data_IF_259915627638
#
_entry.id   IF_259915627638
#
_cell.length_a   1.000
_cell.length_b   1.000
_cell.length_c   1.000
_cell.angle_alpha   90.00
_cell.angle_beta   90.00
_cell.angle_gamma   90.00
#
_symmetry.space_group_name_H-M   'P 1'
#
loop_
_entity.id
_entity.type
_entity.pdbx_description
1 polymer ?
#
# COMPACT_ATOMS: atom_id res chain seq x y z
N UNK A 1 -1.74 14.38 6.05
CA UNK A 1 -3.07 13.82 5.24
C UNK A 1 -3.48 12.97 6.31
N UNK A 2 -4.44 12.73 6.15
CA UNK A 2 -5.34 11.24 6.77
C UNK A 2 -4.81 10.68 6.04
N UNK A 3 -5.08 8.57 6.22
CA UNK A 3 -5.02 8.22 4.98
C UNK A 3 -5.91 7.62 4.38
N UNK A 4 -6.49 7.88 2.91
CA UNK A 4 -7.17 7.22 2.32
C UNK A 4 -7.47 5.67 3.02
N UNK A 5 -8.74 5.74 2.28
CA UNK A 5 -9.46 4.28 2.90
C UNK A 5 -9.63 3.26 2.07
N UNK A 6 -9.09 3.72 0.89
CA UNK A 6 -8.71 3.04 -0.65
C UNK A 6 -7.69 3.45 -1.14
N UNK A 7 -6.83 2.72 -1.74
CA UNK A 7 -5.21 2.95 -2.13
C UNK A 7 -5.31 2.69 -3.87
N UNK A 8 -4.83 3.42 -4.97
CA UNK A 8 -4.36 3.15 -5.95
C UNK A 8 -3.17 2.15 -6.29
N UNK A 9 -3.16 1.16 -6.57
CA UNK A 9 -1.74 0.74 -6.65
C UNK A 9 -1.36 0.38 -7.74
N UNK A 10 0.49 0.90 -8.05
CA UNK A 10 0.69 1.01 -9.36
C UNK A 10 2.23 -0.41 -9.88
N UNK A 11 1.77 -1.33 -9.44
CA UNK A 11 2.63 -2.17 -9.98
C UNK A 11 2.42 -2.75 -11.13
N UNK A 12 3.33 -3.47 -11.88
CA UNK A 12 2.67 -3.93 -12.96
C UNK A 12 2.25 -3.06 -14.18
N UNK A 13 2.32 -1.87 -13.76
CA UNK A 13 1.67 -0.71 -14.79
C UNK A 13 2.32 -0.32 -16.39
N UNK A 14 3.79 -0.47 -15.88
CA UNK A 14 4.80 -0.39 -17.12
C UNK A 14 4.56 1.00 -17.70
N UNK A 15 4.80 1.38 -18.78
CA UNK A 15 4.42 2.99 -19.72
C UNK A 15 3.44 3.43 -19.81
N UNK A 16 2.34 2.35 -19.45
CA UNK A 16 0.76 2.82 -18.85
C UNK A 16 0.30 3.54 -17.05
N UNK A 17 1.84 3.82 -16.61
CA UNK A 17 1.51 4.27 -15.24
C UNK A 17 0.41 5.23 -15.59
N UNK A 18 1.44 6.48 -16.08
CA UNK A 18 1.00 7.53 -15.86
C UNK A 18 -0.36 7.77 -16.62
N UNK A 19 -0.36 7.03 -17.16
CA UNK A 19 -1.84 7.76 -18.12
C UNK A 19 -3.18 6.78 -16.66
N UNK A 20 -2.77 5.36 -16.25
CA UNK A 20 -3.33 4.91 -15.44
C UNK A 20 -3.52 5.51 -13.66
N UNK A 21 -2.52 6.63 -13.26
CA UNK A 21 -3.03 6.87 -12.34
C UNK A 21 -3.05 8.30 -12.38
N UNK A 22 -3.22 8.84 -13.72
CA UNK A 22 -3.78 10.21 -13.89
C UNK A 22 -5.58 10.36 -14.18
N UNK A 23 -5.64 9.06 -14.67
CA UNK A 23 -7.12 8.36 -14.61
C UNK A 23 -8.01 8.12 -13.34
N UNK A 24 -7.54 7.48 -12.50
CA UNK A 24 -7.63 7.14 -11.13
C UNK A 24 -7.66 8.23 -10.19
N UNK A 25 -6.75 9.47 -10.48
CA UNK A 25 -6.79 10.90 -9.78
C UNK A 25 -8.08 11.42 -10.29
N UNK A 26 -8.15 11.19 -11.86
CA UNK A 26 -9.75 11.55 -12.14
C UNK A 26 -11.18 11.04 -11.53
N UNK A 27 -10.89 9.82 -11.53
CA UNK A 27 -11.94 9.34 -10.95
C UNK A 27 -12.18 9.38 -9.47
N UNK A 28 -11.52 10.18 -8.58
CA UNK A 28 -11.42 10.51 -7.31
C UNK A 28 -10.82 9.61 -6.46
N UNK A 29 -9.98 8.72 -6.57
CA UNK A 29 -9.22 8.27 -5.60
C UNK A 29 -7.73 9.33 -5.26
N UNK A 30 -7.72 9.76 -3.77
CA UNK A 30 -6.49 10.29 -3.39
C UNK A 30 -5.76 9.69 -2.79
N UNK A 31 -5.20 8.28 -2.77
CA UNK A 31 -3.98 7.25 -2.51
C UNK A 31 -3.20 6.77 -3.43
N UNK A 32 -1.88 6.95 -3.63
CA UNK A 32 -1.65 6.14 -4.84
C UNK A 32 -0.07 5.70 -4.28
N UNK A 33 -0.09 4.36 -4.23
CA UNK A 33 1.31 3.00 -3.97
C UNK A 33 2.29 3.41 -4.74
N UNK A 34 3.47 3.11 -4.77
CA UNK A 34 4.35 2.87 -6.03
C UNK A 34 5.48 2.11 -4.98
N UNK A 35 6.54 2.36 -5.67
CA UNK A 35 7.88 1.51 -4.67
C UNK A 35 9.30 2.01 -6.06
N UNK A 36 10.13 2.26 -5.34
CA UNK A 36 11.42 2.35 -6.18
C UNK A 36 12.05 1.32 -5.84
N UNK A 37 11.55 0.32 -7.84
CA UNK A 37 11.93 -0.90 -7.79
C UNK A 37 11.37 -1.61 -9.22
N UNK A 38 12.29 -0.84 -10.00
CA UNK A 38 12.08 -0.49 -11.55
C UNK A 38 11.84 -1.92 -12.05
N UNK A 39 11.68 -2.55 -11.46
CA UNK A 39 11.37 -4.24 -12.15
C UNK A 39 9.92 -4.13 -12.45
N UNK A 40 8.95 -4.05 -10.71
CA UNK A 40 7.37 -3.83 -10.97
C UNK A 40 7.02 -2.51 -11.07
N UNK A 41 7.54 -1.61 -10.65
CA UNK A 41 6.83 -0.12 -10.70
C UNK A 41 7.93 0.95 -11.72
N UNK A 42 6.97 1.68 -12.18
CA UNK A 42 7.39 3.07 -12.76
C UNK A 42 7.07 4.46 -12.17
N UNK A 43 8.23 4.74 -11.60
CA UNK A 43 7.87 5.81 -10.48
C UNK A 43 7.81 7.30 -11.18
N UNK A 44 8.67 7.21 -12.45
CA UNK A 44 8.45 8.46 -13.23
C UNK A 44 7.41 8.66 -14.07
N UNK A 45 6.34 7.78 -14.14
CA UNK A 45 5.22 7.70 -14.46
C UNK A 45 3.84 8.02 -13.21
N UNK A 46 4.28 7.86 -12.32
CA UNK A 46 3.53 8.32 -11.49
C UNK A 46 3.63 10.38 -10.76
N UNK A 47 5.19 10.54 -10.87
CA UNK A 47 5.39 11.72 -11.13
C UNK A 47 4.86 12.26 -12.12
N UNK A 48 4.88 11.64 -13.01
CA UNK A 48 4.68 12.68 -14.66
C UNK A 48 2.81 12.45 -14.33
N UNK A 49 2.17 12.10 -14.00
CA UNK A 49 0.64 12.54 -13.44
C UNK A 49 0.15 13.55 -12.39
N UNK A 50 1.31 13.41 -11.21
CA UNK A 50 0.72 13.97 -10.59
C UNK A 50 1.62 15.21 -10.70
N UNK A 51 2.67 15.63 -11.55
CA UNK A 51 2.78 17.12 -12.05
C UNK A 51 1.93 17.82 -13.01
N UNK A 52 1.09 16.63 -13.51
CA UNK A 52 -0.14 17.41 -14.42
C UNK A 52 -0.94 17.91 -13.91
N UNK A 53 -1.33 16.82 -12.70
CA UNK A 53 -2.33 17.22 -11.59
C UNK A 53 -2.45 18.61 -10.93
N UNK A 54 -1.14 18.68 -10.99
CA UNK A 54 -0.51 19.86 -10.03
C UNK A 54 -0.92 21.31 -11.00
N UNK A 55 -0.51 20.91 -12.67
CA UNK A 55 -1.34 22.10 -13.32
C UNK A 55 -2.36 22.29 -13.78
N UNK A 56 -3.28 21.16 -13.41
CA UNK A 56 -4.82 21.75 -13.54
C UNK A 56 -5.03 22.18 -12.21
N UNK A 57 -4.45 22.91 -11.62
CA UNK A 57 -4.41 23.89 -10.51
C UNK A 57 -4.95 22.91 -9.08
N UNK A 58 -4.73 21.30 -8.50
CA UNK A 58 -4.79 20.78 -7.90
C UNK A 58 -3.28 21.43 -6.56
N UNK A 59 -3.54 19.92 -5.62
CA UNK A 59 -2.50 20.76 -4.66
C UNK A 59 -1.96 19.44 -4.37
N UNK A 60 -0.66 18.94 -3.98
CA UNK A 60 0.40 18.42 -3.09
C UNK A 60 -0.79 17.44 -2.75
N UNK A 61 -0.76 18.12 -1.67
CA UNK A 61 -1.48 17.80 -0.12
C UNK A 61 -2.54 17.11 -0.68
N UNK A 62 -3.30 17.25 -1.62
CA UNK A 62 -4.73 16.76 -1.91
C UNK A 62 -4.13 14.97 -2.02
N UNK A 63 -3.12 14.50 -2.26
CA UNK A 63 -3.09 13.31 -2.72
C UNK A 63 -1.75 12.56 -1.72
N UNK A 64 -2.12 11.56 -1.06
CA UNK A 64 -0.78 10.84 -0.38
C UNK A 64 -0.45 9.66 -1.11
N UNK A 65 0.58 10.00 -1.16
CA UNK A 65 1.65 9.50 -2.24
C UNK A 65 2.70 8.31 -1.02
N UNK A 66 2.50 6.90 -1.35
CA UNK A 66 3.44 5.89 -0.86
C UNK A 66 4.31 5.44 -1.62
N UNK A 67 5.65 5.48 -1.61
CA UNK A 67 6.66 4.88 -2.00
C UNK A 67 7.17 3.86 -0.76
N UNK A 68 8.52 2.59 -1.33
CA UNK A 68 9.07 1.73 -0.89
C UNK A 68 10.33 1.19 -0.81
N UNK A 69 11.41 1.54 -0.25
CA UNK A 69 12.37 1.19 -0.07
C UNK A 69 12.46 -0.40 -0.57
N UNK A 70 13.31 -1.23 -1.46
CA UNK A 70 13.44 -2.09 -1.67
C UNK A 70 14.84 -2.42 -1.19
N UNK A 71 15.31 -4.20 -0.65
CA UNK A 71 16.95 -4.36 -0.17
C UNK A 71 17.25 -5.04 -1.82
N UNK A 72 18.24 -5.16 -1.71
CA UNK A 72 18.90 -5.97 -3.27
C UNK A 72 18.37 -6.83 -3.42
N UNK A 73 17.91 -8.08 -3.12
CA UNK A 73 17.44 -9.36 -3.24
C UNK A 73 16.33 -9.15 -4.22
N UNK A 74 15.28 -7.90 -3.70
CA UNK A 74 13.97 -7.39 -4.55
C UNK A 74 14.43 -6.67 -5.75
N UNK A 75 15.52 -6.47 -6.32
CA UNK A 75 15.92 -5.95 -8.04
C UNK A 75 16.07 -6.50 -8.96
N UNK A 76 16.09 -6.48 -9.74
CA UNK A 76 16.60 -6.53 -10.53
C UNK A 76 18.56 -6.37 -11.01
N UNK A 77 19.01 -6.76 -11.07
CA UNK A 77 20.17 -6.66 -11.04
C UNK A 77 20.70 -5.63 -11.78
N UNK A 78 20.36 -5.02 -13.18
CA UNK A 78 20.49 -4.31 -14.08
C UNK A 78 19.78 -3.42 -13.48
N UNK A 79 18.95 -3.24 -12.98
CA UNK A 79 17.96 -2.08 -12.62
C UNK A 79 18.01 -1.28 -10.89
N UNK A 80 19.04 -1.25 -10.55
CA UNK A 80 19.12 -1.09 -8.57
C UNK A 80 19.17 0.70 -8.68
N UNK A 81 18.22 1.17 -8.12
CA UNK A 81 18.24 2.74 -8.12
C UNK A 81 19.48 3.17 -7.10
N UNK A 82 20.42 2.65 -6.79
CA UNK A 82 21.11 2.25 -5.51
C UNK A 82 22.59 2.05 -5.71
N UNK A 83 23.48 2.48 -5.13
CA UNK A 83 24.75 1.78 -5.29
C UNK A 83 24.99 0.18 -4.51
N UNK A 84 24.84 -0.67 -4.84
CA UNK A 84 24.47 -2.10 -4.25
C UNK A 84 25.52 -2.30 -3.20
N UNK A 85 27.34 -1.71 -3.59
CA UNK A 85 28.18 -1.48 -2.72
C UNK A 85 27.83 -0.43 -1.10
N UNK A 86 27.19 0.42 -1.49
CA UNK A 86 26.85 1.34 -0.20
C UNK A 86 26.49 0.40 1.16
N UNK A 87 26.77 1.20 2.01
CA UNK A 87 26.21 0.48 3.85
C UNK A 87 24.86 1.15 3.14
N UNK A 88 23.77 0.56 4.20
CA UNK A 88 22.16 -0.51 3.79
C UNK A 88 21.89 1.20 4.03
N UNK A 89 22.18 1.95 5.49
CA UNK A 89 21.57 3.23 5.38
C UNK A 89 21.66 4.25 4.17
N UNK A 90 23.47 4.25 3.46
CA UNK A 90 23.15 5.23 2.04
C UNK A 90 22.38 4.48 1.03
N UNK A 91 21.90 2.93 0.93
CA UNK A 91 20.69 2.81 0.22
C UNK A 91 19.87 3.18 0.12
N UNK A 92 19.28 3.26 1.53
CA UNK A 92 17.70 4.08 1.68
C UNK A 92 18.02 5.04 1.52
N UNK A 93 18.67 6.04 1.48
CA UNK A 93 18.69 7.67 1.00
C UNK A 93 19.15 7.84 -0.16
N UNK A 94 19.93 6.88 -0.50
CA UNK A 94 19.77 7.15 -2.47
C UNK A 94 18.34 6.84 -3.08
N UNK A 95 18.03 5.55 -2.46
CA UNK A 95 16.75 4.78 -3.31
C UNK A 95 15.95 5.99 -3.05
N UNK A 96 15.70 6.93 -1.48
CA UNK A 96 14.63 7.71 -1.56
C UNK A 96 14.96 9.02 -2.30
N UNK A 97 16.41 9.61 -2.19
CA UNK A 97 16.46 10.77 -3.23
C UNK A 97 16.28 10.64 -4.44
N UNK A 98 16.46 9.27 -5.31
CA UNK A 98 16.07 8.71 -6.34
C UNK A 98 14.49 8.93 -6.60
N UNK A 99 13.64 7.98 -5.59
CA UNK A 99 11.77 8.79 -5.33
C UNK A 99 11.45 9.91 -5.58
N UNK A 100 12.19 10.53 -4.87
CA UNK A 100 11.65 12.10 -4.75
C UNK A 100 11.81 12.39 -5.91
N UNK A 101 13.35 12.84 -6.70
CA UNK A 101 13.27 12.93 -8.11
C UNK A 101 12.29 12.23 -9.69
N UNK A 102 12.06 10.78 -9.01
CA UNK A 102 11.08 9.98 -9.97
C UNK A 102 9.75 10.73 -10.13
N UNK A 103 8.85 11.03 -8.71
CA UNK A 103 7.95 11.64 -8.06
C UNK A 103 7.65 12.91 -8.22
N UNK A 104 8.83 13.75 -9.03
CA UNK A 104 8.55 15.08 -9.03
C UNK A 104 8.14 16.34 -7.62
N UNK A 105 8.57 15.45 -6.45
CA UNK A 105 8.04 16.27 -5.20
C UNK A 105 9.59 15.77 -3.82
N UNK A 106 9.25 17.10 -2.85
CA UNK A 106 9.88 17.16 -1.76
C UNK A 106 9.56 15.97 -0.51
N UNK A 107 8.82 15.55 -0.55
CA UNK A 107 7.79 14.46 0.60
C UNK A 107 7.29 13.03 -0.04
N UNK A 108 6.93 12.41 0.61
CA UNK A 108 5.98 11.23 0.75
C UNK A 108 5.87 11.12 1.40
N UNK A 109 4.21 11.04 1.79
CA UNK A 109 3.42 10.90 2.80
C UNK A 109 3.44 9.27 3.51
N UNK A 110 4.55 8.54 2.68
CA UNK A 110 4.62 7.48 4.02
C UNK A 110 6.27 6.78 2.80
N UNK A 111 6.66 6.22 3.59
CA UNK A 111 7.95 5.36 2.88
C UNK A 111 7.59 3.84 3.93
N UNK A 112 7.74 2.83 2.83
CA UNK A 112 7.65 1.49 3.26
C UNK A 112 8.84 0.66 3.40
N UNK A 113 9.43 -0.06 4.43
CA UNK A 113 10.14 -1.29 3.95
C UNK A 113 9.59 -2.09 3.14
N UNK A 114 10.17 -2.65 1.94
CA UNK A 114 9.20 -3.30 0.86
C UNK A 114 9.10 -4.80 1.64
N UNK A 115 9.95 -5.45 2.36
CA UNK A 115 9.94 -6.58 3.30
C UNK A 115 11.11 -6.31 4.28
N UNK A 116 11.22 -6.88 5.08
CA UNK A 116 11.81 -7.29 6.28
C UNK A 116 13.56 -7.79 5.58
N UNK A 117 14.65 -7.97 5.80
CA UNK A 117 15.68 -8.25 5.64
C UNK A 117 15.81 -9.84 6.23
N UNK A 118 16.75 -10.45 5.79
CA UNK A 118 17.05 -11.81 6.32
C UNK A 118 17.45 -11.67 8.00
N UNK A 119 18.35 -11.01 8.16
CA UNK A 119 18.48 -10.39 10.12
C UNK A 119 18.01 -9.39 10.00
N UNK A 120 17.34 -9.25 11.55
CA UNK A 120 16.85 -8.76 12.07
C UNK A 120 17.73 -6.89 12.47
N UNK A 121 19.01 -7.58 12.44
CA UNK A 121 19.96 -6.15 12.83
C UNK A 121 20.10 -5.27 11.30
N UNK A 122 19.72 -6.19 10.74
CA UNK A 122 19.91 -4.88 9.28
C UNK A 122 18.41 -4.45 8.79
N UNK A 123 17.39 -5.26 9.12
CA UNK A 123 16.29 -4.26 9.17
C UNK A 123 16.02 -3.62 9.91
N UNK A 124 16.69 -3.71 10.96
CA UNK A 124 16.82 -2.32 11.93
C UNK A 124 18.02 -1.18 11.53
N UNK A 125 19.08 -1.66 10.57
CA UNK A 125 19.37 -0.05 10.09
C UNK A 125 18.80 0.69 9.06
N UNK A 126 18.09 -0.21 8.49
CA UNK A 126 17.32 0.20 7.39
C UNK A 126 16.00 0.80 8.12
N UNK A 127 15.10 0.30 9.01
CA UNK A 127 14.89 1.05 9.63
C UNK A 127 15.12 2.36 10.34
N UNK A 128 16.16 2.27 10.74
CA UNK A 128 16.80 3.52 11.34
C UNK A 128 17.20 4.53 10.59
N UNK A 129 17.36 4.22 9.39
CA UNK A 129 17.67 5.14 7.81
C UNK A 129 16.52 5.75 7.78
N UNK A 130 15.30 5.37 7.57
CA UNK A 130 14.16 5.66 7.58
C UNK A 130 13.31 6.42 8.50
N UNK A 131 13.62 6.18 9.73
CA UNK A 131 13.35 7.33 10.97
C UNK A 131 13.81 8.48 10.86
N UNK A 132 15.40 8.53 10.22
CA UNK A 132 16.13 9.78 9.47
C UNK A 132 15.37 10.55 8.64
N UNK A 133 14.68 9.94 7.84
CA UNK A 133 13.97 10.50 6.30
C UNK A 133 12.53 11.08 7.13
N UNK A 134 11.92 10.63 8.24
CA UNK A 134 11.13 11.36 8.68
C UNK A 134 11.66 12.78 9.74
N UNK A 135 12.67 12.13 10.55
CA UNK A 135 13.08 13.16 10.80
C UNK A 135 13.31 14.67 9.86
N UNK A 136 13.98 14.41 9.23
CA UNK A 136 14.38 15.62 8.03
C UNK A 136 12.64 15.85 7.14
N UNK A 137 12.04 15.54 7.90
CA UNK A 137 10.58 15.85 6.36
C UNK A 137 10.23 15.15 5.67
N UNK A 138 11.26 14.64 4.90
CA UNK A 138 11.37 13.89 3.19
C UNK A 138 10.09 12.65 3.54
N UNK A 139 9.54 11.96 4.52
CA UNK A 139 8.48 11.23 4.42
C UNK A 139 8.13 11.71 6.06
N UNK A 140 6.55 11.46 5.84
CA UNK A 140 5.72 11.33 6.77
C UNK A 140 5.45 10.52 7.66
N UNK A 141 5.53 9.43 7.47
CA UNK A 141 5.40 8.14 7.66
C UNK A 141 6.05 7.16 7.46
N UNK A 142 6.69 6.12 8.46
CA UNK A 142 7.34 5.10 7.51
C UNK A 142 6.43 3.41 8.59
N UNK A 143 6.62 2.29 7.26
CA UNK A 143 5.85 1.21 7.46
C UNK A 143 6.88 -0.15 7.18
N UNK A 144 6.19 -0.84 6.92
CA UNK A 144 6.57 -2.58 6.71
C UNK A 144 5.68 -2.88 5.70
N UNK A 145 6.24 -3.80 4.89
CA UNK A 145 5.49 -4.71 3.62
C UNK A 145 6.14 -6.24 4.05
N UNK A 146 5.67 -6.77 3.52
CA UNK A 146 5.65 -8.14 3.23
C UNK A 146 6.03 -9.09 4.83
N UNK A 147 5.60 -8.62 5.31
CA UNK A 147 5.74 -9.09 7.09
C UNK A 147 5.02 -9.77 7.75
N UNK A 148 5.02 -10.85 7.46
CA UNK A 148 3.98 -11.96 7.68
C UNK A 148 4.06 -13.06 8.93
N UNK A 149 5.68 -12.10 10.05
CA UNK A 149 5.57 -13.14 11.19
C UNK A 149 5.11 -11.64 12.21
N UNK A 150 4.34 -12.06 12.89
CA UNK A 150 3.69 -11.35 14.63
C UNK A 150 4.85 -11.03 15.20
N UNK A 151 5.78 -12.28 15.69
CA UNK A 151 7.05 -12.01 16.62
C UNK A 151 7.84 -11.03 15.80
N UNK A 152 8.28 -10.93 14.19
CA UNK A 152 9.26 -9.83 13.98
C UNK A 152 8.88 -8.66 14.04
N UNK A 153 7.02 -8.22 13.65
CA UNK A 153 6.75 -6.91 13.83
C UNK A 153 6.66 -6.53 15.17
N UNK A 154 6.49 -7.62 16.25
CA UNK A 154 6.63 -7.03 17.79
C UNK A 154 7.68 -6.41 18.18
N UNK A 155 9.28 -7.09 17.46
CA UNK A 155 10.25 -6.37 17.90
C UNK A 155 10.36 -5.46 17.32
N UNK A 156 10.22 -5.77 16.02
CA UNK A 156 10.19 -4.64 14.88
C UNK A 156 9.07 -2.99 15.82
N UNK A 157 8.47 -3.06 15.99
CA UNK A 157 7.55 -2.41 17.15
C UNK A 157 8.64 -1.76 18.64
N UNK A 158 8.67 -3.25 19.00
CA UNK A 158 9.74 -2.69 20.43
C UNK A 158 11.10 -1.90 20.42
N UNK A 159 11.58 -2.28 19.35
CA UNK A 159 13.14 -2.10 19.26
C UNK A 159 13.42 -0.50 18.81
N UNK A 160 11.78 0.30 17.57
CA UNK A 160 11.87 0.93 17.29
C UNK A 160 12.08 2.35 17.95
N UNK A 161 12.49 4.09 17.48
CA UNK A 161 12.34 5.13 18.28
C UNK A 161 10.72 5.21 17.45
N UNK A 162 10.52 5.24 16.28
CA UNK A 162 9.39 5.72 15.56
C UNK A 162 8.57 4.51 15.34
N UNK A 163 7.47 3.99 15.79
CA UNK A 163 6.58 3.00 15.59
C UNK A 163 6.33 2.98 13.94
N UNK A 164 6.13 1.46 13.52
CA UNK A 164 5.12 1.55 12.00
C UNK A 164 4.01 2.16 12.21
N UNK A 165 3.89 3.19 11.75
CA UNK A 165 2.49 3.51 10.98
C UNK A 165 1.23 2.35 10.15
N UNK A 166 2.16 2.04 9.53
CA UNK A 166 1.63 1.09 8.13
C UNK A 166 2.12 -0.18 8.50
N UNK A 167 1.33 -1.27 7.71
CA UNK A 167 1.88 -2.57 7.96
C UNK A 167 1.01 -3.00 6.38
N UNK A 168 1.86 -3.68 5.44
CA UNK A 168 1.44 -3.65 3.98
C UNK A 168 1.59 -4.99 3.30
N UNK A 169 0.30 -5.77 3.58
CA UNK A 169 0.55 -7.50 4.03
C UNK A 169 -0.13 -8.25 2.36
N UNK A 170 0.06 -8.56 1.55
CA UNK A 170 -0.72 -9.85 0.97
C UNK A 170 -1.98 -10.26 1.48
N UNK A 171 -3.32 -10.02 1.39
CA UNK A 171 -4.58 -10.56 1.69
C UNK A 171 -4.62 -11.90 1.52
N UNK A 172 -4.78 -13.25 1.77
CA UNK A 172 -4.97 -14.43 1.21
C UNK A 172 -4.97 -15.98 2.44
N UNK A 173 -5.26 -16.63 2.36
CA UNK A 173 -5.55 -17.81 3.33
C UNK A 173 -4.43 -18.40 3.78
N UNK A 174 -3.51 -18.59 2.91
CA UNK A 174 -1.86 -19.01 3.54
C UNK A 174 -1.43 -18.33 4.10
N UNK A 175 -1.68 -17.35 4.95
CA UNK A 175 -1.26 -16.72 6.02
C UNK A 175 -2.43 -16.49 7.40
N UNK A 176 -3.63 -16.78 6.91
CA UNK A 176 -4.32 -16.89 7.64
C UNK A 176 -5.53 -15.46 7.68
N UNK A 177 -5.19 -14.34 6.45
CA UNK A 177 -5.40 -13.73 6.66
C UNK A 177 -4.82 -12.61 7.62
N UNK A 178 -3.64 -13.07 7.99
CA UNK A 178 -2.76 -12.14 8.83
C UNK A 178 -3.78 -11.93 10.25
N UNK A 179 -4.59 -12.49 10.58
CA UNK A 179 -5.52 -12.13 11.58
C UNK A 179 -4.62 -11.84 13.32
N UNK A 180 -4.06 -12.61 13.22
CA UNK A 180 -3.01 -11.81 14.66
C UNK A 180 -2.06 -10.72 14.53
N UNK A 181 -1.65 -10.57 13.11
CA UNK A 181 -0.81 -8.93 12.76
C UNK A 181 -2.16 -7.76 12.83
N UNK A 182 -3.43 -7.84 12.04
CA UNK A 182 -4.26 -7.36 11.98
C UNK A 182 -4.61 -6.90 13.18
N UNK A 183 -4.85 -7.96 14.11
CA UNK A 183 -5.40 -7.64 15.86
C UNK A 183 -4.09 -6.50 16.56
N UNK A 184 -3.00 -6.95 16.32
CA UNK A 184 -1.34 -6.15 17.04
C UNK A 184 -1.92 -4.82 16.22
N UNK A 185 -2.02 -4.66 14.63
CA UNK A 185 -2.05 -3.49 13.85
C UNK A 185 -3.57 -2.62 14.90
N UNK A 186 -4.44 -3.22 15.05
CA UNK A 186 -5.93 -2.38 15.85
C UNK A 186 -5.04 -2.21 16.97
N UNK A 187 -4.52 -2.99 17.91
CA UNK A 187 -4.28 -2.57 19.62
C UNK A 187 -2.95 -1.36 19.28
N UNK A 188 -2.26 -1.22 18.15
CA UNK A 188 -1.45 -0.03 18.42
C UNK A 188 -1.85 0.82 17.51
N UNK A 189 -2.62 1.07 16.92
CA UNK A 189 -3.14 2.30 16.17
C UNK A 189 -2.11 2.45 14.52
N UNK A 190 -2.18 1.06 13.98
CA UNK A 190 -1.22 0.90 13.00
C UNK A 190 -2.28 0.42 12.12
N UNK A 191 -1.76 1.42 10.92
CA UNK A 191 -2.61 1.04 9.75
C UNK A 191 -2.91 0.28 8.58
N UNK A 192 -3.22 -1.31 8.78
CA UNK A 192 -2.97 -2.56 8.00
C UNK A 192 -3.68 -2.64 6.44
N UNK A 193 -2.59 -2.07 5.84
CA UNK A 193 -2.93 -2.26 4.07
C UNK A 193 -2.87 -3.60 3.34
N UNK A 194 -3.96 -4.08 2.66
CA UNK A 194 -4.20 -5.65 2.29
C UNK A 194 -3.86 -4.97 0.49
N UNK A 195 -2.99 -6.09 -0.12
CA UNK A 195 -2.63 -6.27 -1.55
C UNK A 195 -2.92 -7.29 -2.11
N UNK A 196 -3.18 -7.71 -3.58
CA UNK A 196 -3.87 -8.89 -3.76
C UNK A 196 -4.81 -9.15 -3.63
N UNK A 197 -6.14 -8.35 -3.06
CA UNK A 197 -7.00 -9.09 -2.00
C UNK A 197 -7.82 -9.37 -3.05
N UNK A 198 -8.16 -9.16 -4.29
CA UNK A 198 -8.83 -9.76 -4.98
C UNK A 198 -8.59 -11.17 -6.21
N UNK A 199 -7.45 -11.04 -6.11
CA UNK A 199 -6.66 -11.69 -7.02
C UNK A 199 -6.20 -12.82 -6.65
N UNK A 200 -5.64 -12.69 -5.04
CA UNK A 200 -5.45 -14.19 -4.37
C UNK A 200 -6.39 -14.67 -3.72
N UNK A 201 -8.00 -14.18 -4.15
CA UNK A 201 -9.06 -14.39 -3.00
C UNK A 201 -10.53 -14.79 -4.45
N UNK A 202 -9.96 -15.48 -5.33
CA UNK A 202 -10.97 -15.47 -6.00
C UNK A 202 -12.34 -16.36 -5.36
N UNK A 203 -12.20 -17.54 -4.67
CA UNK A 203 -12.92 -18.03 -3.52
C UNK A 203 -13.81 -17.52 -3.28
N UNK A 204 -13.01 -16.33 -2.51
CA UNK A 204 -14.17 -15.29 -1.54
C UNK A 204 -15.30 -14.80 -2.47
N UNK A 205 -14.97 -14.48 -3.81
CA UNK A 205 -15.71 -13.38 -4.59
C UNK A 205 -16.69 -14.30 -5.53
N UNK A 206 -16.41 -15.77 -5.24
CA UNK A 206 -17.62 -17.37 -5.38
C UNK A 206 -18.46 -17.41 -4.67
N UNK A 207 -17.98 -17.05 -3.48
CA UNK A 207 -19.01 -17.20 -2.29
C UNK A 207 -20.24 -17.15 -2.34
N UNK A 208 -20.90 -18.27 -2.08
CA UNK A 208 -22.65 -17.40 -1.71
C UNK A 208 -22.82 -16.37 -1.01
N UNK A 209 -22.32 -16.07 -0.23
CA UNK A 209 -22.20 -15.01 0.86
C UNK A 209 -22.34 -13.77 0.47
N UNK A 210 -21.24 -13.78 -0.42
CA UNK A 210 -20.78 -12.69 -1.16
C UNK A 210 -21.22 -12.05 -2.12
N UNK A 211 -22.13 -13.51 -2.96
CA UNK A 211 -22.46 -13.59 -4.13
C UNK A 211 -24.33 -12.86 -3.51
N UNK A 212 -24.99 -13.26 -2.59
CA UNK A 212 -26.45 -12.80 -2.01
C UNK A 212 -26.20 -11.23 -2.04
N UNK A 213 -25.17 -10.96 -1.09
CA UNK A 213 -24.84 -9.90 -1.11
C UNK A 213 -24.44 -8.80 -1.89
N UNK A 214 -24.25 -9.35 -3.20
CA UNK A 214 -23.78 -8.67 -4.31
C UNK A 214 -25.22 -8.00 -4.95
N UNK A 215 -25.65 -9.41 -5.00
CA UNK A 215 -27.67 -9.42 -5.36
C UNK A 215 -28.52 -8.27 -4.33
N UNK A 216 -28.33 -8.36 -3.83
CA UNK A 216 -29.22 -7.43 -2.19
C UNK A 216 -28.75 -5.82 -2.49
N UNK A 217 -27.58 -5.82 -2.23
CA UNK A 217 -26.92 -4.38 -2.51
C UNK A 217 -26.79 -3.72 -4.21
N UNK A 218 -26.93 -4.60 -5.09
CA UNK A 218 -26.98 -3.95 -6.48
C UNK A 218 -25.12 -3.52 -6.72
N UNK A 219 -24.47 -4.69 -6.19
CA UNK A 219 -22.75 -4.08 -6.70
C UNK A 219 -22.34 -5.57 -7.11
N UNK A 220 -20.94 -5.40 -7.31
CA UNK A 220 -20.27 -6.63 -7.56
C UNK A 220 -19.63 -7.11 -6.13
N UNK A 221 -19.56 -8.84 -6.39
CA UNK A 221 -18.72 -9.54 -5.10
C UNK A 221 -17.30 -8.89 -4.53
N UNK A 222 -16.49 -7.39 -6.11
CA UNK A 222 -15.56 -6.86 -5.54
C UNK A 222 -16.21 -6.40 -4.44
N UNK A 223 -16.70 -5.73 -4.78
CA UNK A 223 -17.16 -4.09 -3.92
C UNK A 223 -17.72 -4.79 -2.32
N UNK A 224 -18.33 -5.77 -2.54
CA UNK A 224 -18.69 -6.32 -1.26
C UNK A 224 -17.12 -6.67 -0.22
N UNK A 225 -16.59 -7.30 -1.10
CA UNK A 225 -15.40 -7.62 -0.16
C UNK A 225 -14.45 -6.26 0.09
N UNK A 226 -14.48 -5.32 -0.67
CA UNK A 226 -13.66 -4.08 -0.68
C UNK A 226 -14.31 -3.32 0.03
N UNK A 227 -15.72 -3.32 0.22
CA UNK A 227 -16.77 -2.50 1.50
C UNK A 227 -16.49 -3.25 2.70
N UNK A 228 -16.52 -4.40 2.84
CA UNK A 228 -16.12 -5.26 4.64
C UNK A 228 -14.84 -5.10 5.15
N UNK A 229 -13.96 -5.17 4.10
CA UNK A 229 -11.98 -4.57 4.32
C UNK A 229 -12.04 -3.15 4.97
N UNK A 230 -13.00 -2.18 4.33
CA UNK A 230 -13.12 -0.86 4.79
C UNK A 230 -13.21 -0.85 6.12
N UNK A 231 -14.77 -1.80 6.41
CA UNK A 231 -15.57 -1.50 7.68
C UNK A 231 -14.89 -2.85 8.82
N UNK A 232 -14.14 -3.59 8.59
CA UNK A 232 -13.27 -3.69 9.49
C UNK A 232 -11.71 -3.37 9.89
N UNK A 233 -11.29 -1.94 8.98
CA UNK A 233 -10.36 -1.01 9.60
C UNK A 233 -9.27 -1.90 8.36
N UNK A 234 -9.54 -2.67 7.45
CA UNK A 234 -8.59 -2.17 6.59
C UNK A 234 -8.71 -1.60 5.19
N UNK A 235 -7.28 -0.97 4.91
CA UNK A 235 -7.28 -0.44 3.87
C UNK A 235 -6.56 -1.04 2.47
N UNK A 236 -7.86 -1.28 1.37
CA UNK A 236 -7.36 -1.95 0.24
C UNK A 236 -6.65 -1.38 -0.55
N UNK A 237 -5.39 -2.26 -1.48
CA UNK A 237 -4.85 -1.51 -2.41
C UNK A 237 -5.51 -1.89 -3.70
N UNK A 238 -6.45 -1.37 -4.52
CA UNK A 238 -6.96 -1.87 -5.62
C UNK A 238 -5.38 -1.72 -7.25
N UNK A 239 -5.47 -2.37 -8.03
CA UNK A 239 -4.57 -2.23 -9.35
C UNK A 239 -5.60 -2.16 -10.45
N UNK A 240 -6.56 -1.92 -10.74
CA UNK A 240 -7.61 -1.87 -11.60
C UNK A 240 -7.18 -1.58 -12.92
N UNK A 241 -6.98 -1.33 -14.16
CA UNK A 241 -6.75 -0.67 -15.40
C UNK A 241 -7.88 -0.59 -16.41
N UNK A 242 -9.24 -0.74 -15.49
CA UNK A 242 -10.40 -0.44 -15.88
C UNK A 242 -10.73 0.73 -15.48
N UNK A 243 -11.21 2.07 -16.00
CA UNK A 243 -11.56 3.11 -15.53
C UNK A 243 -13.22 2.52 -14.98
N UNK A 244 -14.14 1.50 -15.43
CA UNK A 244 -15.55 1.26 -15.02
C UNK A 244 -15.41 1.36 -13.32
N UNK A 245 -14.20 -0.17 -13.31
CA UNK A 245 -13.85 -0.32 -12.05
C UNK A 245 -13.14 0.54 -11.23
N UNK A 246 -12.76 1.29 -11.65
CA UNK A 246 -12.26 2.47 -10.73
C UNK A 246 -13.22 3.68 -10.11
N UNK A 247 -14.14 3.55 -10.82
CA UNK A 247 -15.42 3.77 -10.01
C UNK A 247 -16.23 3.12 -9.48
N UNK A 248 -16.34 1.78 -9.68
CA UNK A 248 -16.84 0.38 -9.03
C UNK A 248 -16.15 0.76 -7.53
N UNK A 249 -15.15 0.79 -7.49
CA UNK A 249 -13.92 0.78 -6.45
C UNK A 249 -14.25 1.57 -5.24
N UNK A 250 -14.24 3.13 -5.83
CA UNK A 250 -14.81 4.40 -5.14
C UNK A 250 -17.01 4.30 -4.54
N UNK A 251 -16.99 3.63 -5.54
CA UNK A 251 -18.68 3.46 -4.61
C UNK A 251 -18.68 2.50 -3.99
N UNK A 252 -17.72 1.93 -3.81
CA UNK A 252 -18.33 0.79 -2.14
C UNK A 252 -18.43 1.68 -1.04
N UNK A 253 -18.18 3.30 -0.99
CA UNK A 253 -18.62 3.86 0.21
C UNK A 253 -19.77 4.28 0.35
N UNK A 254 -20.95 4.04 -0.99
CA UNK A 254 -21.97 4.11 -1.08
C UNK A 254 -23.51 3.43 -0.11
N UNK A 255 -22.60 2.28 -0.12
CA UNK A 255 -23.29 0.72 0.64
C UNK A 255 -22.27 0.74 1.89
N UNK A 256 -23.43 0.37 2.87
CA UNK A 256 -23.31 -0.11 4.60
C UNK A 256 -23.60 -1.49 4.61
N UNK A 257 -22.43 -2.47 5.28
CA UNK A 257 -22.71 -3.91 5.66
C UNK A 257 -23.41 -3.65 7.16
N UNK A 258 -24.53 -4.55 7.26
CA UNK A 258 -24.94 -4.75 8.85
C UNK A 258 -23.59 -5.62 9.30
N UNK A 259 -23.20 -5.65 10.33
CA UNK A 259 -22.93 -5.73 11.86
C UNK A 259 -23.10 -7.81 11.59
N UNK A 260 -24.16 -8.18 11.18
CA UNK A 260 -24.37 -9.32 11.08
C UNK A 260 -24.01 -9.77 9.58
N UNK A 261 -23.84 -9.17 8.92
CA UNK A 261 -23.52 -9.21 7.15
C UNK A 261 -21.96 -9.63 7.54
N UNK A 262 -21.42 -8.26 8.11
CA UNK A 262 -20.01 -8.37 8.53
C UNK A 262 -19.74 -9.59 9.00
N UNK A 263 -20.16 -10.07 9.88
CA UNK A 263 -20.08 -11.77 10.44
C UNK A 263 -20.18 -12.59 9.66
N UNK A 264 -20.61 -12.58 8.18
CA UNK A 264 -21.27 -13.37 7.89
C UNK A 264 -19.81 -13.68 6.67
N UNK A 265 -19.47 -12.58 6.62
CA UNK A 265 -18.37 -12.66 5.94
C UNK A 265 -17.25 -12.95 6.42
N UNK A 266 -17.17 -12.64 7.71
CA UNK A 266 -15.73 -12.56 8.35
C UNK A 266 -15.36 -14.14 8.61
N UNK A 267 -16.50 -15.05 8.71
CA UNK A 267 -16.56 -16.56 9.07
C UNK A 267 -16.16 -17.69 7.60
N UNK A 268 -15.92 -16.64 6.88
CA UNK A 268 -15.09 -17.22 5.06
C UNK A 268 -13.57 -16.79 5.73
N UNK A 269 -12.91 -16.38 6.58
CA UNK A 269 -11.44 -16.00 6.41
C UNK A 269 -11.09 -16.43 7.67
#
# INVERSE_FOLDING_TARGET
>A
MQLPPIIYGTAWKKERTEMLVAQALRAGFRGIDTACQPKHYHEPGVGAALASWLQEGMRREDVYVQTKFTSLSGHDPQRIPYDPRASLPEQVAQSFATSLRNLQTSYVDALILHSPLPREEQTMQVWRAMESLMDSGGAHRIGISNCYSLGALERLHGASRIKPAIVQNRFYAETGYDRDIREFCTRHGIAYQSFWTLTANPHLLADDTVRRLSLQYGRTPAQILFRYLTQIGVTPLTGTTSKTHMGEDLAIFEIELTASELRAVSALL
#
